data_IF_822923875635
#
_entry.id   IF_822923875635
#
_cell.length_a   1.000
_cell.length_b   1.000
_cell.length_c   1.000
_cell.angle_alpha   90.00
_cell.angle_beta   90.00
_cell.angle_gamma   90.00
#
_symmetry.space_group_name_H-M   'P 1'
#
loop_
_entity.id
_entity.type
_entity.pdbx_description
1 polymer ?
#
# COMPACT_ATOMS: atom_id res chain seq x y z
N UNK A 1 54.38 -16.05 -0.48
CA UNK A 1 53.86 -14.73 -0.26
C UNK A 1 52.24 -14.30 -1.07
N UNK A 2 51.03 -14.87 -0.08
CA UNK A 2 50.14 -14.56 -0.40
C UNK A 2 49.93 -13.52 -0.38
N UNK A 3 48.79 -12.73 -1.55
CA UNK A 3 48.27 -11.58 -1.56
C UNK A 3 46.75 -11.53 -0.85
N UNK A 4 46.47 -10.43 -0.21
CA UNK A 4 45.27 -10.61 0.60
C UNK A 4 44.25 -10.29 -0.39
N UNK A 5 42.81 -10.99 -0.53
CA UNK A 5 42.21 -10.76 -0.98
C UNK A 5 41.50 -9.90 -0.78
N UNK A 6 40.79 -8.27 -1.40
CA UNK A 6 40.46 -7.50 -1.26
C UNK A 6 38.86 -7.53 -0.38
N UNK A 7 38.94 -6.86 0.85
CA UNK A 7 37.84 -6.80 1.19
C UNK A 7 36.48 -6.60 0.40
N UNK A 8 35.25 -7.52 0.42
CA UNK A 8 34.43 -6.89 -0.71
C UNK A 8 34.13 -5.39 -0.30
N UNK A 9 33.20 -4.45 -0.88
CA UNK A 9 32.91 -2.94 -0.83
C UNK A 9 31.80 -2.99 0.02
N UNK A 10 31.58 -2.11 1.02
CA UNK A 10 30.76 -2.24 2.05
C UNK A 10 28.87 -2.47 1.25
N UNK A 11 28.57 -2.80 1.41
CA UNK A 11 27.52 -3.37 0.75
C UNK A 11 26.05 -2.72 2.09
N UNK A 12 25.64 -2.37 1.76
CA UNK A 12 24.20 -2.05 2.68
C UNK A 12 23.61 -3.47 2.49
N UNK A 13 23.38 -4.00 3.91
CA UNK A 13 23.05 -5.15 3.54
C UNK A 13 21.16 -4.87 3.09
N UNK A 14 20.65 -5.76 2.46
CA UNK A 14 19.27 -5.41 2.02
C UNK A 14 18.31 -5.66 2.98
N UNK A 15 17.68 -5.19 3.56
CA UNK A 15 16.33 -4.52 4.33
C UNK A 15 14.87 -5.26 4.18
N UNK A 16 14.30 -5.23 2.59
CA UNK A 16 13.36 -6.22 2.37
C UNK A 16 13.83 -7.00 1.03
N UNK A 17 12.62 -7.92 1.15
CA UNK A 17 12.64 -8.80 0.17
C UNK A 17 13.03 -8.46 -1.85
N UNK A 18 12.05 -7.32 -1.92
CA UNK A 18 12.45 -6.52 -2.87
C UNK A 18 13.68 -6.24 -3.21
N UNK A 19 14.26 -5.62 -1.99
CA UNK A 19 15.59 -4.71 -2.14
C UNK A 19 16.36 -6.39 -2.42
N UNK A 20 16.60 -6.99 -1.96
CA UNK A 20 17.19 -8.49 -2.36
C UNK A 20 16.96 -9.05 -3.60
N UNK A 21 15.62 -8.77 -4.04
CA UNK A 21 15.45 -9.26 -5.67
C UNK A 21 16.47 -8.38 -6.25
N UNK A 22 16.44 -6.94 -6.33
CA UNK A 22 16.96 -6.19 -6.87
C UNK A 22 18.30 -6.56 -7.19
N UNK A 23 19.16 -6.63 -5.52
CA UNK A 23 20.58 -7.12 -5.38
C UNK A 23 20.88 -8.78 -6.61
N UNK A 24 19.92 -9.67 -5.86
CA UNK A 24 20.20 -11.12 -7.04
C UNK A 24 20.39 -10.58 -8.46
N UNK A 25 19.39 -10.01 -8.79
CA UNK A 25 18.93 -10.07 -10.23
C UNK A 25 20.79 -9.01 -10.87
N UNK A 26 20.98 -7.84 -10.05
CA UNK A 26 21.85 -7.28 -10.64
C UNK A 26 23.39 -7.36 -10.65
N UNK A 27 23.38 -9.03 -9.70
CA UNK A 27 24.55 -9.54 -9.64
C UNK A 27 24.55 -10.91 -10.19
N UNK A 28 23.47 -11.44 -10.80
CA UNK A 28 23.49 -12.52 -11.26
C UNK A 28 24.75 -13.12 -12.04
N UNK A 29 24.49 -12.38 -13.21
CA UNK A 29 25.59 -12.66 -14.23
C UNK A 29 26.87 -13.21 -13.77
N UNK A 30 27.27 -12.90 -12.24
CA UNK A 30 28.60 -12.42 -11.74
C UNK A 30 28.91 -13.55 -11.05
N UNK A 31 27.61 -14.23 -10.64
CA UNK A 31 27.85 -15.43 -9.83
C UNK A 31 28.28 -16.95 -10.39
N UNK A 32 28.90 -17.70 -9.34
CA UNK A 32 29.09 -18.84 -10.11
C UNK A 32 28.35 -19.65 -10.09
N UNK A 33 28.28 -20.76 -11.23
CA UNK A 33 27.23 -21.43 -11.29
C UNK A 33 26.31 -22.10 -10.59
N UNK A 34 27.30 -22.86 -9.82
CA UNK A 34 26.06 -23.10 -8.13
C UNK A 34 25.61 -21.86 -7.43
N UNK A 35 26.32 -20.57 -7.43
CA UNK A 35 25.24 -19.34 -6.90
C UNK A 35 24.01 -19.37 -7.35
N UNK A 36 24.31 -19.10 -8.66
CA UNK A 36 23.36 -19.24 -9.69
C UNK A 36 21.77 -19.86 -9.44
N UNK A 37 22.23 -21.19 -9.42
CA UNK A 37 21.30 -22.55 -8.74
C UNK A 37 20.79 -21.96 -7.69
N UNK A 38 21.78 -21.61 -6.55
CA UNK A 38 20.67 -21.47 -5.58
C UNK A 38 20.25 -20.09 -5.44
N UNK A 39 20.25 -19.02 -6.33
CA UNK A 39 19.86 -17.98 -6.27
C UNK A 39 18.24 -17.97 -6.91
N UNK A 40 18.58 -18.59 -8.24
CA UNK A 40 17.23 -18.75 -8.89
C UNK A 40 16.62 -19.74 -8.07
N UNK A 41 16.48 -20.81 -7.18
CA UNK A 41 15.75 -21.32 -6.59
C UNK A 41 15.80 -20.19 -5.85
N UNK A 42 16.07 -19.42 -4.77
CA UNK A 42 15.69 -18.51 -4.28
C UNK A 42 14.16 -17.38 -4.46
N UNK A 43 14.47 -17.13 -5.50
CA UNK A 43 14.09 -15.84 -5.82
C UNK A 43 12.71 -16.60 -7.17
N UNK A 44 12.42 -18.28 -7.26
CA UNK A 44 11.36 -19.06 -7.81
C UNK A 44 10.44 -19.55 -6.61
N UNK A 45 10.81 -19.23 -5.96
CA UNK A 45 9.93 -20.47 -4.77
C UNK A 45 10.95 -20.00 -3.15
N UNK A 46 10.23 -18.77 -3.32
CA UNK A 46 10.61 -18.07 -2.22
C UNK A 46 10.06 -18.22 -0.99
N UNK A 47 8.34 -18.88 -0.96
CA UNK A 47 7.25 -19.45 0.10
C UNK A 47 7.88 -20.60 0.84
N UNK A 48 8.59 -20.94 0.01
CA UNK A 48 9.36 -22.87 0.18
C UNK A 48 10.67 -22.40 1.07
N UNK A 49 11.26 -21.08 0.82
CA UNK A 49 12.64 -21.06 1.47
C UNK A 49 12.26 -20.45 2.94
N UNK A 50 11.10 -19.98 3.08
CA UNK A 50 10.46 -18.93 4.59
C UNK A 50 10.32 -20.18 5.34
N UNK A 51 9.23 -21.18 4.89
CA UNK A 51 8.99 -22.49 5.77
C UNK A 51 10.32 -23.85 6.23
N UNK A 52 10.82 -24.16 5.19
CA UNK A 52 12.39 -24.92 4.97
C UNK A 52 13.29 -24.88 5.19
N UNK A 53 13.93 -25.69 5.85
CA UNK A 53 14.96 -25.92 6.78
C UNK A 53 16.24 -25.57 5.35
N UNK A 54 17.38 -25.08 5.42
CA UNK A 54 18.73 -25.15 5.05
C UNK A 54 18.99 -25.85 4.29
N UNK A 55 18.74 -26.84 5.07
CA UNK A 55 19.01 -28.65 3.94
C UNK A 55 17.79 -28.78 2.82
N UNK A 56 17.17 -28.81 3.70
CA UNK A 56 15.87 -28.99 2.02
C UNK A 56 15.79 -27.97 1.06
N UNK A 57 15.82 -26.71 1.44
CA UNK A 57 16.78 -25.55 0.24
C UNK A 57 17.32 -26.15 0.11
N UNK A 58 18.63 -26.54 0.14
CA UNK A 58 19.83 -26.68 -0.96
C UNK A 58 19.40 -28.13 -1.55
N UNK A 59 18.94 -28.90 -0.95
CA UNK A 59 18.58 -30.05 -1.70
C UNK A 59 17.93 -30.09 -3.16
N UNK A 60 16.51 -29.14 -2.72
CA UNK A 60 15.37 -28.86 -3.54
C UNK A 60 17.09 -28.10 -4.56
N UNK A 61 17.73 -27.07 -4.11
CA UNK A 61 18.02 -26.07 -5.03
C UNK A 61 19.01 -26.84 -6.07
N UNK A 62 19.48 -27.72 -5.68
CA UNK A 62 20.69 -28.70 -5.86
C UNK A 62 22.11 -28.35 -6.11
N UNK A 63 22.41 -27.93 -4.80
CA UNK A 63 23.11 -27.06 -3.97
C UNK A 63 24.08 -27.30 -2.94
N UNK A 64 24.75 -27.41 -2.51
CA UNK A 64 25.51 -28.21 -1.14
C UNK A 64 25.17 -26.48 -0.02
N UNK A 65 24.74 -27.16 1.34
CA UNK A 65 24.40 -26.14 2.04
C UNK A 65 25.15 -25.27 2.34
N UNK A 66 26.43 -25.56 2.85
CA UNK A 66 27.37 -24.15 2.40
C UNK A 66 27.38 -23.79 1.41
N UNK A 67 27.00 -23.66 0.19
CA UNK A 67 26.85 -22.56 -0.92
C UNK A 67 25.44 -21.76 -0.49
N UNK A 68 24.88 -21.79 0.09
CA UNK A 68 23.98 -21.05 0.23
C UNK A 68 24.27 -20.21 1.50
N UNK A 69 25.31 -20.95 2.50
CA UNK A 69 25.69 -19.81 3.37
C UNK A 69 26.62 -18.73 2.71
N UNK A 70 27.37 -19.26 1.95
CA UNK A 70 28.48 -18.03 1.19
C UNK A 70 27.47 -17.31 0.49
N UNK A 71 26.55 -18.01 -0.33
CA UNK A 71 25.78 -16.80 -0.64
C UNK A 71 24.84 -15.76 -0.26
N UNK A 72 24.38 -16.05 0.85
CA UNK A 72 23.97 -15.02 1.47
C UNK A 72 25.08 -13.99 2.28
N UNK A 73 26.76 -14.73 2.50
CA UNK A 73 27.62 -13.77 2.90
C UNK A 73 27.90 -12.86 1.34
N UNK A 74 27.83 -13.60 0.37
CA UNK A 74 28.18 -12.67 -0.38
C UNK A 74 26.98 -11.57 -1.28
N UNK A 75 25.79 -11.95 -0.67
CA UNK A 75 24.69 -11.43 -0.90
C UNK A 75 24.76 -9.91 0.21
N UNK A 76 25.55 -9.85 1.24
CA UNK A 76 25.45 -8.79 2.12
C UNK A 76 25.21 -9.39 3.60
N UNK A 77 24.62 -10.57 3.73
CA UNK A 77 24.12 -11.40 5.22
C UNK A 77 25.01 -11.94 6.08
N UNK A 78 24.82 -11.86 7.12
CA UNK A 78 26.29 -12.28 8.22
C UNK A 78 25.58 -14.34 7.99
N UNK A 79 25.08 -14.07 7.65
CA UNK A 79 24.76 -16.28 7.40
C UNK A 79 23.31 -16.20 6.66
N UNK A 80 22.96 -17.28 6.66
CA UNK A 80 21.81 -17.91 6.34
C UNK A 80 20.48 -17.46 6.86
N UNK A 81 20.66 -17.41 8.36
CA UNK A 81 19.21 -17.28 9.28
C UNK A 81 19.08 -15.66 8.80
N UNK A 82 19.67 -15.18 8.61
CA UNK A 82 19.75 -13.78 8.63
C UNK A 82 18.80 -12.89 7.29
N UNK A 83 19.35 -13.98 6.21
CA UNK A 83 18.63 -13.59 4.52
C UNK A 83 17.10 -14.71 4.62
N UNK A 84 17.61 -15.56 5.22
CA UNK A 84 15.86 -16.15 5.30
C UNK A 84 15.11 -15.34 6.32
N UNK A 85 15.16 -14.56 7.16
CA UNK A 85 14.36 -13.58 7.78
C UNK A 85 13.42 -12.93 7.09
N UNK A 86 14.32 -12.21 5.83
CA UNK A 86 13.57 -11.72 4.99
C UNK A 86 12.60 -12.44 4.11
N UNK A 87 12.30 -13.59 3.83
CA UNK A 87 11.12 -14.51 2.98
C UNK A 87 10.36 -15.10 4.51
N UNK A 88 10.97 -15.00 5.39
CA UNK A 88 9.69 -15.30 6.42
C UNK A 88 8.78 -13.93 6.48
N UNK A 89 9.39 -12.55 6.34
CA UNK A 89 8.87 -11.09 6.92
C UNK A 89 7.96 -11.40 5.69
N UNK A 90 8.35 -11.72 4.74
CA UNK A 90 7.71 -11.95 3.05
C UNK A 90 6.26 -12.52 3.13
N UNK A 91 6.49 -13.88 3.65
CA UNK A 91 5.10 -14.89 4.14
C UNK A 91 4.49 -14.23 5.14
N UNK A 92 5.09 -13.64 6.16
CA UNK A 92 3.74 -12.84 7.46
C UNK A 92 3.09 -11.75 6.73
N UNK A 93 4.02 -11.31 6.05
CA UNK A 93 3.18 -9.60 5.24
C UNK A 93 2.25 -10.04 3.97
N UNK A 94 2.28 -11.16 3.32
CA UNK A 94 1.59 -11.88 2.51
C UNK A 94 0.14 -11.95 3.25
N UNK A 95 -1.14 -11.52 2.56
CA UNK A 95 -2.37 -11.49 3.19
C UNK A 95 -2.84 -13.13 2.75
N UNK A 96 -3.60 -13.89 3.92
CA UNK A 96 -4.04 -15.06 3.81
C UNK A 96 -4.78 -15.40 3.09
N UNK A 97 -5.05 -15.97 2.04
CA UNK A 97 -5.73 -16.11 0.93
C UNK A 97 -7.10 -15.83 1.27
N UNK A 98 -8.19 -15.17 0.89
CA UNK A 98 -9.57 -15.24 1.09
C UNK A 98 -10.68 -16.28 0.81
N UNK A 99 -10.06 -17.27 0.45
CA UNK A 99 -10.68 -18.64 0.02
C UNK A 99 -10.38 -19.28 2.06
N UNK A 100 -8.81 -19.39 2.61
CA UNK A 100 -8.27 -19.87 3.64
C UNK A 100 -9.48 -18.95 4.76
N UNK A 101 -9.74 -17.71 4.64
CA UNK A 101 -10.66 -17.02 5.75
C UNK A 101 -11.96 -17.37 5.42
N UNK A 102 -12.22 -17.20 4.47
CA UNK A 102 -13.55 -17.77 4.13
C UNK A 102 -14.04 -19.25 4.95
N UNK A 103 -13.14 -20.45 4.59
CA UNK A 103 -13.13 -21.37 5.38
C UNK A 103 -13.20 -21.19 6.40
N UNK A 104 -12.51 -20.66 7.24
CA UNK A 104 -12.58 -20.36 8.85
C UNK A 104 -13.62 -19.38 9.57
N UNK A 105 -13.95 -18.83 8.38
CA UNK A 105 -15.72 -18.12 8.83
C UNK A 105 -16.64 -19.03 8.98
N UNK A 106 -16.66 -19.59 7.72
CA UNK A 106 -17.76 -20.84 7.88
C UNK A 106 -17.60 -21.83 8.94
N UNK A 107 -16.62 -22.21 9.55
CA UNK A 107 -16.44 -22.68 10.29
C UNK A 107 -16.90 -22.56 12.12
N UNK A 108 -16.68 -21.29 11.92
CA UNK A 108 -16.77 -19.92 13.70
C UNK A 108 -17.49 -19.42 12.76
N UNK A 109 -19.10 -19.80 12.34
CA UNK A 109 -20.33 -18.98 11.61
C UNK A 109 -21.39 -18.56 13.13
N UNK A 110 -20.71 -18.77 14.18
CA UNK A 110 -21.32 -18.07 15.93
C UNK A 110 -21.39 -17.12 16.36
N UNK A 111 -21.81 -15.89 16.38
CA UNK A 111 -21.40 -14.74 17.13
C UNK A 111 -20.72 -13.77 15.82
N UNK A 112 -20.66 -14.22 14.37
CA UNK A 112 -19.70 -13.44 13.26
C UNK A 112 -20.08 -12.13 13.60
N UNK A 113 -21.65 -11.65 13.27
CA UNK A 113 -22.07 -10.11 13.26
C UNK A 113 -21.15 -9.40 14.22
N UNK A 114 -21.43 -9.84 15.90
CA UNK A 114 -20.81 -9.15 16.51
C UNK A 114 -19.45 -8.95 16.41
N UNK A 115 -18.81 -9.87 16.04
CA UNK A 115 -17.38 -10.15 16.40
C UNK A 115 -16.67 -9.13 14.91
N UNK A 116 -17.03 -9.10 13.89
CA UNK A 116 -17.41 -7.76 12.74
C UNK A 116 -16.73 -6.32 13.34
N UNK A 117 -18.40 -6.01 14.12
CA UNK A 117 -18.62 -5.07 14.79
C UNK A 117 -17.45 -4.63 15.85
N UNK A 118 -17.09 -5.60 16.52
CA UNK A 118 -16.10 -5.61 17.58
C UNK A 118 -15.01 -4.78 16.79
N UNK A 119 -14.48 -5.42 16.41
CA UNK A 119 -13.00 -5.64 15.38
C UNK A 119 -12.99 -4.37 14.00
N UNK A 120 -14.43 -3.80 14.15
CA UNK A 120 -14.44 -2.63 13.16
C UNK A 120 -14.18 -1.34 13.98
N UNK A 121 -14.72 -1.59 15.48
CA UNK A 121 -14.61 -0.37 16.57
C UNK A 121 -13.39 -0.37 16.79
N UNK A 122 -12.52 -1.18 17.27
CA UNK A 122 -10.84 -1.35 17.19
C UNK A 122 -10.01 -0.79 16.00
N UNK A 123 -10.37 -0.71 14.84
CA UNK A 123 -9.82 -0.68 13.74
C UNK A 123 -10.00 0.93 13.68
N UNK A 124 -11.51 1.63 14.39
CA UNK A 124 -11.39 2.81 14.26
C UNK A 124 -10.80 3.53 15.34
N UNK A 125 -10.71 3.30 16.27
CA UNK A 125 -9.39 3.33 17.44
C UNK A 125 -8.34 3.71 17.47
N UNK A 126 -7.51 2.83 16.56
CA UNK A 126 -6.22 2.01 16.26
C UNK A 126 -6.04 3.43 15.24
N UNK A 127 -6.74 3.55 14.17
CA UNK A 127 -6.66 4.45 12.98
C UNK A 127 -6.30 5.76 13.89
N UNK A 128 -7.68 6.48 14.32
CA UNK A 128 -7.63 7.20 15.06
C UNK A 128 -6.26 8.16 15.75
N UNK A 129 -6.13 6.55 16.82
CA UNK A 129 -4.38 6.92 17.47
C UNK A 129 -2.99 7.74 16.66
N UNK A 130 -3.16 7.40 15.50
CA UNK A 130 -2.17 7.40 14.32
C UNK A 130 -2.16 8.92 13.54
N UNK A 131 -3.84 8.97 13.35
CA UNK A 131 -3.81 9.69 12.40
C UNK A 131 -4.56 11.55 12.75
N UNK A 132 -4.51 11.44 13.70
CA UNK A 132 -5.60 12.78 14.14
C UNK A 132 -5.16 13.86 13.84
N UNK A 133 -3.35 14.53 13.90
CA UNK A 133 -2.81 15.37 13.16
C UNK A 133 -2.86 15.27 11.88
N UNK A 134 -2.32 13.94 11.50
CA UNK A 134 -1.99 14.19 9.94
C UNK A 134 -2.97 14.85 9.15
N UNK A 135 -4.24 14.01 9.41
CA UNK A 135 -5.50 14.31 8.60
C UNK A 135 -5.65 15.78 8.61
N UNK A 136 -5.42 16.76 9.56
CA UNK A 136 -5.22 18.15 9.36
C UNK A 136 -4.17 18.92 8.39
N UNK A 137 -3.20 18.00 8.64
CA UNK A 137 -1.98 18.55 7.65
C UNK A 137 -2.50 18.09 6.30
N UNK A 138 -2.47 16.79 5.84
CA UNK A 138 -3.15 16.53 4.61
C UNK A 138 -4.32 17.31 3.86
N UNK A 139 -5.37 17.59 4.70
CA UNK A 139 -6.46 18.93 4.35
C UNK A 139 -5.75 19.82 4.01
N UNK A 140 -4.75 20.50 4.39
CA UNK A 140 -4.18 21.88 4.48
C UNK A 140 -3.58 21.89 3.21
N UNK A 141 -3.14 20.34 2.35
CA UNK A 141 -2.33 20.18 1.64
C UNK A 141 -3.10 20.19 0.42
N UNK A 142 -4.33 19.48 0.59
CA UNK A 142 -5.45 19.71 -0.52
C UNK A 142 -6.19 20.67 -0.78
N UNK A 143 -6.24 21.34 0.31
CA UNK A 143 -6.95 23.32 0.10
C UNK A 143 -6.07 23.64 -0.77
N UNK A 144 -4.59 23.90 -0.83
CA UNK A 144 -3.73 24.34 -1.37
C UNK A 144 -3.67 24.29 -2.88
N UNK A 145 -3.97 23.02 -3.40
CA UNK A 145 -3.52 22.39 -4.19
C UNK A 145 -4.42 23.07 -5.60
N UNK A 146 -4.44 23.50 -6.80
CA UNK A 146 -5.67 23.87 -7.73
C UNK A 146 -6.13 22.79 -8.37
N UNK A 147 -5.99 21.89 -8.07
CA UNK A 147 -6.64 20.46 -8.74
C UNK A 147 -6.73 19.46 -7.98
N UNK A 148 -6.94 18.04 -7.61
CA UNK A 148 -7.46 17.09 -6.49
C UNK A 148 -7.49 16.38 -7.03
N UNK A 149 -6.90 15.10 -7.09
CA UNK A 149 -6.96 13.44 -7.89
C UNK A 149 -7.45 12.61 -6.59
N UNK A 150 -7.92 11.70 -7.03
CA UNK A 150 -7.98 10.76 -5.39
C UNK A 150 -8.34 9.43 -6.87
N UNK A 151 -7.51 8.75 -6.32
CA UNK A 151 -7.47 7.13 -6.80
C UNK A 151 -7.35 6.21 -5.64
N UNK A 152 -8.34 5.23 -6.12
CA UNK A 152 -8.76 3.74 -5.54
C UNK A 152 -9.31 2.75 -6.31
N UNK A 153 -8.69 2.04 -6.43
CA UNK A 153 -9.03 0.82 -7.19
C UNK A 153 -9.73 -0.57 -6.32
N UNK A 154 -10.32 -1.51 -7.12
CA UNK A 154 -10.59 -2.02 -6.73
C UNK A 154 -11.88 -2.44 -5.09
N UNK A 155 -11.01 -2.80 -4.34
CA UNK A 155 -12.18 -2.46 -2.92
C UNK A 155 -11.91 -1.45 -2.92
N UNK A 156 -10.70 -0.29 -2.78
CA UNK A 156 -10.66 0.97 -2.20
C UNK A 156 -11.36 1.52 -2.88
N UNK A 157 -11.66 1.47 -4.39
CA UNK A 157 -13.06 2.22 -5.08
C UNK A 157 -14.13 2.94 -4.28
N UNK A 158 -14.91 1.90 -3.40
CA UNK A 158 -15.80 2.85 -3.08
C UNK A 158 -15.49 3.96 -2.14
N UNK A 159 -14.26 3.78 -1.32
CA UNK A 159 -13.64 4.95 -0.42
C UNK A 159 -13.29 5.98 -1.08
N UNK A 160 -12.52 5.68 -2.07
CA UNK A 160 -12.37 7.07 -3.51
C UNK A 160 -13.40 7.57 -4.01
N UNK A 161 -14.28 6.98 -4.22
CA UNK A 161 -15.60 7.49 -4.45
C UNK A 161 -16.13 8.38 -3.81
N UNK A 162 -16.16 8.03 -2.77
CA UNK A 162 -17.13 8.92 -1.06
C UNK A 162 -15.90 10.25 -1.03
N UNK A 163 -14.66 9.63 -0.63
CA UNK A 163 -14.41 11.03 -0.52
C UNK A 163 -14.57 12.21 -2.13
N UNK A 164 -14.37 11.51 -2.85
CA UNK A 164 -14.66 12.58 -4.48
C UNK A 164 -15.91 13.04 -3.98
N UNK A 165 -17.51 12.09 -4.20
CA UNK A 165 -18.59 12.85 -3.96
C UNK A 165 -18.90 13.76 -3.11
N UNK A 166 -18.18 13.52 -1.38
CA UNK A 166 -18.34 14.40 -0.49
C UNK A 166 -17.79 16.03 -0.71
N UNK A 167 -16.57 16.04 -1.16
CA UNK A 167 -15.41 16.91 -2.20
C UNK A 167 -16.12 17.64 -2.87
N UNK A 168 -16.19 17.31 -4.02
CA UNK A 168 -17.32 17.63 -4.91
C UNK A 168 -18.88 18.53 -4.98
N UNK A 169 -19.25 18.13 -3.95
CA UNK A 169 -20.20 19.20 -3.42
C UNK A 169 -20.06 20.39 -3.10
N UNK A 170 -18.71 20.57 -2.30
CA UNK A 170 -18.31 22.32 -2.64
C UNK A 170 -16.85 22.55 -3.17
N UNK A 171 -16.92 21.81 -3.85
CA UNK A 171 -15.26 22.16 -4.94
C UNK A 171 -15.46 21.09 -6.23
N UNK A 172 -15.21 22.13 -7.12
CA UNK A 172 -15.75 21.46 -8.98
C UNK A 172 -14.05 20.74 -9.22
N UNK A 173 -12.52 21.11 -8.79
CA UNK A 173 -11.83 20.85 -9.20
C UNK A 173 -11.34 19.78 -7.80
N UNK A 174 -11.88 18.56 -8.46
CA UNK A 174 -11.59 17.10 -7.70
C UNK A 174 -11.86 16.12 -8.88
N UNK A 175 -11.10 15.05 -8.70
CA UNK A 175 -11.20 13.70 -10.28
C UNK A 175 -11.06 12.74 -9.52
N UNK A 176 -11.93 11.70 -9.72
CA UNK A 176 -11.65 10.63 -9.58
C UNK A 176 -10.58 10.00 -10.88
N UNK A 177 -9.69 8.95 -10.53
CA UNK A 177 -8.91 8.12 -11.03
C UNK A 177 -9.16 7.09 -10.84
N UNK A 178 -9.95 6.34 -12.09
CA UNK A 178 -10.47 5.21 -11.86
C UNK A 178 -10.07 4.47 -13.23
N UNK A 179 -9.31 4.43 -14.09
CA UNK A 179 -8.78 4.02 -15.26
C UNK A 179 -10.27 2.82 -15.80
N UNK A 180 -11.36 3.45 -15.83
CA UNK A 180 -12.75 2.68 -16.29
C UNK A 180 -12.43 2.84 -17.76
N UNK A 181 -13.00 1.68 -18.89
CA UNK A 181 -12.41 1.72 -20.02
C UNK A 181 -11.18 1.55 -20.69
N UNK A 182 -9.75 1.15 -19.83
CA UNK A 182 -8.66 1.20 -20.21
C UNK A 182 -8.19 2.82 -19.87
N UNK A 183 -8.73 3.91 -19.58
CA UNK A 183 -8.31 5.22 -19.76
C UNK A 183 -7.06 5.79 -18.61
N UNK A 184 -6.55 4.70 -17.99
CA UNK A 184 -5.83 5.45 -16.58
C UNK A 184 -4.60 6.08 -17.11
N UNK A 185 -4.02 6.05 -18.20
CA UNK A 185 -2.89 6.38 -19.02
C UNK A 185 -3.26 7.75 -19.47
N UNK A 186 -4.68 7.65 -19.86
CA UNK A 186 -5.20 9.28 -20.19
C UNK A 186 -5.20 10.72 -18.78
N UNK A 187 -6.57 9.45 -17.87
CA UNK A 187 -6.07 10.18 -16.69
C UNK A 187 -4.52 10.57 -15.76
N UNK A 188 -3.92 9.64 -16.10
CA UNK A 188 -2.48 10.28 -15.23
C UNK A 188 -1.87 11.63 -16.15
N UNK A 189 -2.21 11.84 -17.46
CA UNK A 189 -1.17 12.92 -18.18
C UNK A 189 -1.99 14.03 -17.57
N UNK A 190 -3.73 14.14 -16.42
CA UNK A 190 -3.94 15.52 -16.00
C UNK A 190 -3.17 15.95 -15.02
N UNK A 191 -2.42 14.60 -13.99
CA UNK A 191 -1.85 15.13 -12.81
C UNK A 191 -0.99 16.20 -13.22
N UNK A 192 -0.68 17.29 -12.56
CA UNK A 192 0.10 18.22 -12.55
C UNK A 192 1.08 18.63 -11.77
N UNK A 193 1.95 19.19 -11.57
CA UNK A 193 3.28 19.56 -10.37
C UNK A 193 2.36 20.52 -9.69
N UNK A 194 1.39 21.20 -9.51
CA UNK A 194 0.90 22.16 -8.46
C UNK A 194 -0.71 21.66 -7.90
N UNK A 195 -0.66 20.42 -8.82
CA UNK A 195 -2.02 19.26 -8.20
C UNK A 195 -1.50 18.56 -7.22
N UNK A 196 -2.23 17.86 -5.92
CA UNK A 196 -2.54 16.94 -5.12
C UNK A 196 -3.25 15.92 -5.33
N UNK A 197 -2.54 14.62 -5.35
CA UNK A 197 -2.73 13.84 -5.57
C UNK A 197 -3.42 12.56 -4.46
N UNK A 198 -4.48 11.90 -3.74
CA UNK A 198 -4.44 11.18 -2.75
C UNK A 198 -4.97 9.46 -3.47
N UNK A 199 -3.93 8.84 -2.95
CA UNK A 199 -3.98 7.19 -3.16
C UNK A 199 -4.39 6.12 -2.03
N UNK A 200 -5.52 5.52 -2.41
CA UNK A 200 -5.80 4.43 -1.03
C UNK A 200 -5.58 3.00 -1.87
N UNK A 201 -4.94 2.72 -1.11
CA UNK A 201 -4.25 1.21 -1.32
C UNK A 201 -3.57 0.17 -0.03
N UNK A 202 -4.70 -0.87 0.50
CA UNK A 202 -3.50 -1.87 0.98
C UNK A 202 -2.89 -3.15 0.75
N UNK A 203 -2.60 -3.87 1.46
CA UNK A 203 -2.16 -5.15 1.07
C UNK A 203 -3.30 -6.08 0.70
N UNK A 204 -3.00 -6.91 -0.42
CA UNK A 204 -2.16 -6.67 -1.61
C UNK A 204 -2.34 -5.25 -2.68
N UNK A 205 -1.46 -4.59 -2.99
CA UNK A 205 -1.54 -3.24 -3.30
C UNK A 205 -1.98 -3.62 -4.80
N UNK A 206 -2.97 -2.41 -5.42
CA UNK A 206 -3.11 -2.86 -6.58
C UNK A 206 -2.22 -1.92 -7.22
N UNK A 207 -1.47 -2.79 -8.88
CA UNK A 207 -0.50 -2.61 -9.64
C UNK A 207 -1.03 -0.68 -10.05
N UNK A 208 -2.22 -0.23 -10.02
CA UNK A 208 -2.65 0.57 -10.49
C UNK A 208 -2.48 2.18 -9.68
N UNK A 209 -2.71 1.76 -8.34
CA UNK A 209 -2.57 2.70 -7.15
C UNK A 209 -0.96 2.64 -7.02
N UNK A 210 -0.32 1.64 -7.44
CA UNK A 210 1.47 2.35 -7.04
C UNK A 210 1.49 2.88 -8.49
N UNK A 211 0.97 2.38 -9.45
CA UNK A 211 1.32 3.69 -10.64
C UNK A 211 0.74 5.05 -10.92
N UNK A 212 -0.58 4.99 -10.14
CA UNK A 212 -0.42 6.51 -10.06
C UNK A 212 0.03 7.34 -8.98
N UNK A 213 0.55 6.53 -7.73
CA UNK A 213 1.31 7.32 -6.54
C UNK A 213 2.78 7.38 -7.29
N UNK A 214 3.07 6.64 -8.56
CA UNK A 214 4.13 7.29 -9.13
C UNK A 214 4.43 7.79 -10.33
N UNK A 215 3.36 8.29 -10.84
CA UNK A 215 2.64 9.76 -11.66
C UNK A 215 2.94 10.97 -11.25
N UNK A 216 2.37 10.99 -9.98
CA UNK A 216 2.25 11.95 -9.06
C UNK A 216 3.62 12.23 -8.69
N UNK A 217 4.29 11.88 -8.21
CA UNK A 217 5.89 11.61 -7.61
C UNK A 217 6.72 11.84 -8.66
N UNK A 218 6.52 11.67 -10.13
CA UNK A 218 7.81 12.09 -11.65
C UNK A 218 7.05 13.57 -11.63
N UNK A 219 5.60 13.53 -11.30
CA UNK A 219 5.40 15.32 -11.73
C UNK A 219 5.34 15.92 -11.19
N UNK A 220 6.10 15.84 -9.78
CA UNK A 220 5.69 16.25 -8.24
C UNK A 220 4.41 16.83 -7.90
N UNK A 221 3.72 16.53 -7.93
CA UNK A 221 2.21 16.13 -7.26
C UNK A 221 2.89 15.93 -5.85
N UNK A 222 1.87 17.02 -5.02
CA UNK A 222 1.68 16.12 -3.55
C UNK A 222 0.77 15.46 -3.29
N UNK A 223 1.84 14.34 -3.01
CA UNK A 223 1.35 13.10 -2.71
C UNK A 223 0.98 12.64 -1.23
N UNK A 224 -0.16 12.01 -1.29
CA UNK A 224 -0.92 12.03 -0.20
C UNK A 224 -1.53 10.25 0.20
N UNK A 225 -0.73 9.31 0.73
CA UNK A 225 -1.00 7.85 0.75
C UNK A 225 -2.31 7.66 2.22
N UNK A 226 -3.17 7.02 1.44
CA UNK A 226 -4.26 6.40 2.36
C UNK A 226 -4.16 4.77 2.59
N UNK A 227 -3.05 4.13 3.52
CA UNK A 227 -3.06 2.78 3.43
C UNK A 227 -2.44 2.06 4.63
N UNK A 228 -2.31 0.76 4.75
CA UNK A 228 -2.16 -0.22 6.28
C UNK A 228 -0.89 0.34 6.61
N UNK A 229 0.24 0.53 5.37
CA UNK A 229 1.76 0.74 6.32
C UNK A 229 2.45 1.52 5.58
N UNK A 230 3.49 2.57 6.44
CA UNK A 230 4.05 3.71 5.92
C UNK A 230 5.09 2.82 4.90
N UNK A 231 5.85 1.52 5.15
CA UNK A 231 6.10 1.39 4.19
C UNK A 231 5.61 0.65 2.88
N UNK A 232 4.31 1.01 2.89
CA UNK A 232 3.47 0.57 1.37
C UNK A 232 4.30 1.39 0.56
N UNK A 233 3.91 0.60 -1.10
CA UNK A 233 4.74 1.47 -2.34
C UNK A 233 4.51 2.72 -2.53
N UNK A 234 3.29 2.99 -1.82
CA UNK A 234 2.36 3.86 -2.39
C UNK A 234 2.94 5.11 -1.41
N UNK A 235 3.66 4.93 -0.31
CA UNK A 235 3.50 5.75 1.05
C UNK A 235 5.11 6.34 1.03
N UNK A 236 6.00 5.71 0.81
CA UNK A 236 7.53 5.50 1.05
C UNK A 236 8.17 7.04 0.46
N UNK A 237 7.42 7.19 -0.49
CA UNK A 237 7.74 8.80 -1.10
C UNK A 237 6.67 9.88 -1.09
N UNK A 238 5.32 9.96 -0.32
CA UNK A 238 4.16 10.59 0.00
C UNK A 238 4.52 11.91 1.43
N UNK A 239 3.95 12.87 0.80
CA UNK A 239 3.96 14.02 1.40
C UNK A 239 3.52 13.89 2.37
N UNK A 240 1.99 13.05 2.86
CA UNK A 240 1.41 12.41 4.25
C UNK A 240 0.77 11.20 3.83
N UNK A 241 1.21 10.53 5.01
CA UNK A 241 1.18 8.85 5.19
C UNK A 241 -0.26 8.51 6.49
N UNK A 242 -1.59 8.34 5.52
CA UNK A 242 -2.24 8.07 6.95
C UNK A 242 -2.73 6.89 6.75
N UNK A 243 -2.38 6.22 8.01
CA UNK A 243 -2.63 4.58 8.33
C UNK A 243 -4.04 4.03 8.61
N UNK A 244 -4.68 3.56 8.28
CA UNK A 244 -5.95 2.62 8.70
C UNK A 244 -5.71 1.22 9.27
N UNK A 245 -6.00 0.69 10.05
CA UNK A 245 -6.28 -0.72 10.57
C UNK A 245 -7.65 -1.10 9.59
N UNK A 246 -7.22 -2.75 9.50
CA UNK A 246 -8.46 -3.25 8.60
C UNK A 246 -8.66 -4.72 8.87
N UNK A 247 -8.06 -4.87 10.16
CA UNK A 247 -8.38 -6.28 10.83
C UNK A 247 -10.08 -6.55 10.63
N UNK A 248 -10.03 -7.74 10.54
CA UNK A 248 -11.64 -8.73 10.12
C UNK A 248 -11.57 -10.16 10.24
N UNK A 249 -12.36 -10.00 11.07
CA UNK A 249 -13.08 -12.02 11.48
C UNK A 249 -13.55 -12.79 9.99
N UNK A 250 -13.91 -11.11 8.70
CA UNK A 250 -14.76 -11.84 7.42
C UNK A 250 -13.46 -12.22 6.74
N UNK A 251 -14.08 -13.28 5.46
CA UNK A 251 -12.80 -12.89 4.75
C UNK A 251 -12.02 -12.43 3.98
N UNK A 252 -12.68 -10.79 4.24
CA UNK A 252 -12.35 -9.94 3.64
C UNK A 252 -12.33 -8.88 4.51
N UNK A 253 -11.12 -7.65 4.20
CA UNK A 253 -11.02 -6.98 4.99
C UNK A 253 -11.55 -6.43 5.39
N UNK A 254 -11.90 -4.98 6.50
CA UNK A 254 -12.74 -3.99 7.00
C UNK A 254 -12.03 -2.64 6.43
N UNK A 255 -12.99 -2.00 5.59
CA UNK A 255 -12.72 -0.49 4.55
C UNK A 255 -13.19 0.33 5.74
N UNK A 256 -13.99 0.06 6.92
CA UNK A 256 -14.55 1.21 7.27
C UNK A 256 -13.90 2.43 8.03
N UNK A 257 -12.62 2.07 8.66
CA UNK A 257 -11.54 3.10 9.09
C UNK A 257 -11.26 3.94 7.90
N UNK A 258 -10.74 3.32 6.61
CA UNK A 258 -10.44 3.92 5.70
C UNK A 258 -11.66 5.31 5.11
N UNK A 259 -12.53 4.55 5.03
CA UNK A 259 -13.94 5.38 5.26
C UNK A 259 -13.90 6.48 5.71
N UNK A 260 -13.50 5.97 7.28
CA UNK A 260 -13.62 7.29 8.71
C UNK A 260 -12.37 8.50 8.10
N UNK A 261 -11.74 7.80 7.70
CA UNK A 261 -10.34 9.14 7.38
C UNK A 261 -10.67 9.75 5.76
N UNK A 262 -11.37 8.98 4.65
CA UNK A 262 -11.90 9.88 3.70
C UNK A 262 -13.01 10.66 4.27
N UNK A 263 -13.80 10.66 5.26
CA UNK A 263 -14.97 11.45 5.83
C UNK A 263 -14.62 12.37 6.59
N UNK A 264 -13.25 12.09 7.59
CA UNK A 264 -12.53 13.13 8.02
C UNK A 264 -11.68 14.50 7.33
N UNK A 265 -11.38 13.69 6.19
CA UNK A 265 -10.70 14.65 5.17
C UNK A 265 -11.48 15.93 4.65
N UNK A 266 -12.94 15.25 4.22
CA UNK A 266 -13.54 16.03 3.42
C UNK A 266 -14.02 17.39 4.79
N UNK A 267 -14.80 16.20 5.85
CA UNK A 267 -15.00 17.46 7.09
C UNK A 267 -14.03 19.32 7.82
N UNK A 268 -12.70 18.30 7.59
CA UNK A 268 -11.84 19.44 7.40
C UNK A 268 -11.62 20.17 6.42
N UNK A 269 -11.66 19.39 5.19
CA UNK A 269 -11.37 20.55 4.04
C UNK A 269 -12.51 21.76 3.91
N UNK A 270 -13.70 21.56 3.90
CA UNK A 270 -15.29 22.20 4.16
C UNK A 270 -14.78 23.10 5.25
N UNK A 271 -14.13 22.69 6.71
CA UNK A 271 -14.20 23.76 7.81
C UNK A 271 -12.81 24.23 7.40
N UNK A 272 -12.12 24.53 6.96
CA UNK A 272 -10.69 24.97 5.58
C UNK A 272 -11.07 26.00 5.22
N UNK A 273 -12.43 25.72 4.33
CA UNK A 273 -12.43 26.63 3.13
C UNK A 273 -13.36 27.69 3.58
N UNK A 274 -14.08 27.57 4.56
CA UNK A 274 -14.84 28.15 5.21
C UNK A 274 -16.71 28.77 4.20
N UNK A 275 -16.45 30.05 4.08
CA UNK A 275 -17.80 30.45 4.17
C UNK A 275 -17.97 30.52 2.32
N UNK A 276 -16.89 30.76 1.34
CA UNK A 276 -17.00 30.26 0.56
C UNK A 276 -17.46 28.66 -0.01
N UNK A 277 -17.16 27.44 0.87
CA UNK A 277 -17.16 26.20 0.63
C UNK A 277 -18.78 26.26 1.11
N UNK A 278 -19.43 26.88 1.55
CA UNK A 278 -20.76 27.04 2.89
C UNK A 278 -21.53 27.23 1.54
N UNK A 279 -21.26 28.76 0.63
CA UNK A 279 -22.31 28.73 -0.34
C UNK A 279 -22.52 28.42 -1.40
N UNK A 280 -20.90 27.36 -1.90
CA UNK A 280 -20.93 26.19 -2.58
C UNK A 280 -21.98 25.04 -2.48
N UNK A 281 -21.98 24.67 -0.95
CA UNK A 281 -22.68 23.10 -0.43
C UNK A 281 -23.87 24.05 -0.56
N UNK A 282 -24.88 24.84 -0.09
CA UNK A 282 -26.03 25.43 -0.32
C UNK A 282 -26.72 25.61 -1.76
N UNK A 283 -25.88 25.93 -2.28
CA UNK A 283 -26.52 25.97 -3.89
C UNK A 283 -26.08 24.44 -4.39
N UNK A 284 -25.23 23.49 -4.15
CA UNK A 284 -25.21 22.25 -4.36
C UNK A 284 -26.59 21.26 -3.97
N UNK A 285 -27.07 21.89 -2.61
CA UNK A 285 -28.08 21.19 -2.06
C UNK A 285 -29.34 21.79 -2.52
N UNK A 286 -29.37 23.38 -3.15
CA UNK A 286 -30.44 23.78 -3.56
C UNK A 286 -30.57 23.22 -5.12
N UNK A 287 -29.67 22.84 -5.82
CA UNK A 287 -29.79 22.38 -7.15
C UNK A 287 -30.18 20.62 -6.92
N UNK A 288 -30.25 20.02 -6.38
CA UNK A 288 -30.31 18.72 -5.68
C UNK A 288 -32.10 18.40 -5.81
N UNK A 289 -32.07 19.22 -4.85
CA UNK A 289 -33.79 19.49 -4.25
C UNK A 289 -34.47 20.19 -5.73
N UNK A 290 -34.31 20.87 -6.30
CA UNK A 290 -34.35 21.57 -7.60
C UNK A 290 -35.11 20.65 -8.41
N UNK A 291 -33.97 19.67 -8.38
CA UNK A 291 -34.00 19.00 -10.22
C UNK A 291 -34.93 17.32 -9.37
N UNK A 292 -35.18 17.36 -8.18
CA UNK A 292 -36.11 16.55 -7.75
C UNK A 292 -35.16 15.15 -7.62
N UNK A 293 -33.60 15.62 -6.79
CA UNK A 293 -33.02 14.18 -6.59
C UNK A 293 -33.31 13.34 -5.08
N UNK A 294 -34.24 14.05 -4.32
CA UNK A 294 -34.86 13.16 -3.14
C UNK A 294 -36.03 12.89 -3.60
N UNK A 295 -37.05 11.92 -2.61
CA UNK A 295 -38.11 11.85 -2.17
C UNK A 295 -38.38 12.91 -0.98
N UNK A 296 -39.58 13.62 -1.77
CA UNK A 296 -40.18 14.39 -0.63
C UNK A 296 -40.47 14.28 0.60
#
# INVERSE_FOLDING_TARGET
MSFPTPAPPDLDMPDSFDQLVALIRARFPELSPQFQMGAGFLLDHPDEVAVSSMRKVAERAQVQPASLVRLSQQLGFPGWNELRDLFVARVRTRPEPLTSRARSMVKSKDALANNLLVAQQHNLETTAAHNGRVIVEAARVLRRAPHVHVAGFRSCFPVAFGLVYGYRLFRSSVSLLNGEAGTLEMQLRTIERDSATVVISFAPYSIEAARVAEAALEKGSKLIAITDSAVSPIALNADKVLIFSHESPSFFPSLVAATAIAEALVAHLLALEGADALERLALAEQSLHAKGAYVP
#
